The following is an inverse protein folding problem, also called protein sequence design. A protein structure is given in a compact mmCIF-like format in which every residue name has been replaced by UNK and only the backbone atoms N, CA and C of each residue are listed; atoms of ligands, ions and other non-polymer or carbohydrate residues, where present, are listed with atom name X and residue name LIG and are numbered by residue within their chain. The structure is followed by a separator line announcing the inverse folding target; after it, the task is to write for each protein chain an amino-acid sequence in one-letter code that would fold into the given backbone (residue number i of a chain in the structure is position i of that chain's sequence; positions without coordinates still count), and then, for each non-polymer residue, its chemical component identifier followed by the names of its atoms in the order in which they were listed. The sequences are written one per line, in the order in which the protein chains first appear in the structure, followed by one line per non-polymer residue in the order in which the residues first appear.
data_IF_709317636578
#
_entry.id   IF_709317636578
#
_cell.length_a   1.000
_cell.length_b   1.000
_cell.length_c   1.000
_cell.angle_alpha   90.00
_cell.angle_beta   90.00
_cell.angle_gamma   90.00
#
_symmetry.space_group_name_H-M   'P 1'
#
loop_
_entity.id
_entity.type
_entity.pdbx_description
1 polymer ?
#
# COMPACT_ATOMS: atom_id res chain seq x y z
N UNK A 1 -2.05 7.64 13.75
CA UNK A 1 -2.74 8.52 14.81
C UNK A 1 -2.89 9.94 14.32
N UNK A 2 -4.34 10.03 13.82
CA UNK A 2 -4.80 11.38 14.13
C UNK A 2 -4.79 12.00 15.11
N UNK A 3 -3.93 13.06 15.19
CA UNK A 3 -4.25 14.07 16.34
C UNK A 3 -5.87 14.65 16.70
N UNK A 4 -6.38 14.68 15.47
CA UNK A 4 -7.66 15.52 15.41
C UNK A 4 -8.70 14.55 16.29
N UNK A 5 -8.47 13.50 16.31
CA UNK A 5 -9.56 12.01 16.81
C UNK A 5 -9.51 11.93 18.26
N UNK A 6 -8.26 11.88 18.87
CA UNK A 6 -8.09 12.19 20.26
C UNK A 6 -9.04 12.78 21.33
N UNK A 7 -9.23 12.23 22.25
CA UNK A 7 -9.99 12.73 23.41
C UNK A 7 -8.90 13.72 24.39
N UNK A 8 -9.59 14.88 25.19
CA UNK A 8 -9.13 15.44 26.09
C UNK A 8 -7.51 14.71 27.02
N UNK A 9 -8.15 13.11 27.57
CA UNK A 9 -7.38 12.66 28.35
C UNK A 9 -5.85 12.22 27.60
N UNK A 10 -6.51 11.41 26.56
CA UNK A 10 -5.74 11.00 25.39
C UNK A 10 -3.94 12.19 24.62
N UNK A 11 -5.03 12.94 24.61
CA UNK A 11 -4.17 14.56 24.49
C UNK A 11 -3.35 14.48 25.68
N UNK A 12 -3.71 14.73 26.73
CA UNK A 12 -2.96 15.21 27.93
C UNK A 12 -1.91 14.46 28.18
N UNK A 13 -2.26 12.79 27.76
CA UNK A 13 -1.32 12.01 27.99
C UNK A 13 0.04 11.87 27.13
N UNK A 14 -0.27 12.36 25.57
CA UNK A 14 1.06 12.69 24.86
C UNK A 14 1.42 13.50 24.79
N UNK A 15 1.25 14.23 25.40
CA UNK A 15 2.12 15.87 25.81
C UNK A 15 2.78 15.41 26.58
N UNK A 16 2.25 15.49 27.76
CA UNK A 16 3.25 14.43 29.37
C UNK A 16 4.36 13.77 29.18
N UNK A 17 4.08 12.69 28.29
CA UNK A 17 4.97 11.81 27.41
C UNK A 17 6.21 12.63 27.16
N UNK A 18 5.60 14.10 26.48
CA UNK A 18 6.77 14.33 25.28
C UNK A 18 6.83 15.99 26.34
N UNK A 19 7.22 16.15 27.26
CA UNK A 19 7.59 17.17 28.52
C UNK A 19 6.83 18.57 28.11
N UNK A 20 5.78 18.31 27.35
CA UNK A 20 4.93 19.38 27.23
C UNK A 20 3.60 19.32 27.84
N UNK A 21 3.48 21.20 28.38
CA UNK A 21 1.94 21.47 29.29
C UNK A 21 0.58 21.31 28.52
N UNK A 22 -0.52 20.77 29.41
CA UNK A 22 -1.25 20.59 29.00
C UNK A 22 -2.05 21.93 28.90
N UNK A 23 -3.16 22.11 27.59
CA UNK A 23 -3.50 24.01 27.62
C UNK A 23 -5.27 23.29 27.27
N UNK A 24 -5.56 24.05 26.23
CA UNK A 24 -7.14 23.94 25.78
C UNK A 24 -6.23 23.08 24.80
N UNK A 25 -7.77 22.24 24.35
CA UNK A 25 -7.91 21.13 23.35
C UNK A 25 -7.31 22.12 22.45
N UNK A 26 -7.77 23.00 21.49
CA UNK A 26 -7.01 22.94 20.30
C UNK A 26 -5.86 23.11 20.31
N UNK A 27 -5.35 24.15 21.29
CA UNK A 27 -4.05 24.04 21.93
C UNK A 27 -2.90 22.48 21.82
N UNK A 28 -3.66 22.13 22.54
CA UNK A 28 -2.71 20.78 22.90
C UNK A 28 -3.00 19.86 21.63
N UNK A 29 -3.79 19.97 20.40
CA UNK A 29 -3.99 18.99 19.19
C UNK A 29 -2.82 20.08 18.06
N UNK A 30 -2.56 21.39 18.34
CA UNK A 30 -1.80 22.17 17.78
C UNK A 30 -0.24 21.51 18.08
N UNK A 31 -0.23 21.46 19.61
CA UNK A 31 1.38 21.38 20.11
C UNK A 31 1.47 20.04 19.70
N UNK A 32 1.05 18.54 20.03
CA UNK A 32 1.41 17.03 19.45
C UNK A 32 1.44 17.56 18.04
N UNK A 33 0.82 17.62 17.10
CA UNK A 33 0.25 17.35 15.62
C UNK A 33 2.04 18.42 15.33
N UNK A 34 3.14 19.55 15.69
CA UNK A 34 3.89 19.97 15.86
C UNK A 34 5.35 18.94 16.42
N UNK A 35 4.97 18.86 17.24
CA UNK A 35 6.07 17.13 17.80
C UNK A 35 5.76 16.01 16.91
N UNK A 36 4.48 15.87 16.79
CA UNK A 36 5.10 14.27 15.95
C UNK A 36 5.75 14.46 14.81
N UNK A 37 5.51 16.29 14.03
CA UNK A 37 6.11 15.82 13.02
C UNK A 37 7.50 16.54 12.58
N UNK A 38 8.03 16.40 14.03
CA UNK A 38 9.53 16.73 13.91
C UNK A 38 9.85 15.59 14.53
N UNK A 39 9.51 14.70 14.97
CA UNK A 39 9.36 13.34 15.06
C UNK A 39 9.87 12.39 13.88
N UNK A 40 8.79 12.49 12.93
CA UNK A 40 8.52 11.65 11.60
C UNK A 40 9.35 12.84 10.80
N UNK A 41 10.28 14.09 10.98
CA UNK A 41 10.86 14.42 10.02
C UNK A 41 12.72 13.75 10.35
N UNK A 42 12.81 13.30 11.68
CA UNK A 42 14.04 12.72 12.29
C UNK A 42 14.63 13.30 12.98
N UNK A 43 14.08 14.64 13.72
CA UNK A 43 14.40 15.76 14.59
C UNK A 43 14.87 15.16 15.94
N UNK A 44 15.90 15.18 16.18
CA UNK A 44 16.23 14.51 17.49
C UNK A 44 15.61 15.51 19.14
N UNK A 45 14.31 14.93 19.30
CA UNK A 45 13.44 15.37 20.50
C UNK A 45 14.21 14.69 21.45
N UNK A 46 14.71 15.16 22.43
CA UNK A 46 15.46 14.85 23.92
C UNK A 46 13.75 14.40 24.54
N UNK A 47 13.24 13.63 24.63
CA UNK A 47 11.92 13.58 25.75
C UNK A 47 12.60 13.22 26.79
N UNK A 48 11.84 13.61 28.29
CA UNK A 48 12.18 13.74 29.68
C UNK A 48 11.99 11.83 29.98
N UNK A 49 12.11 11.45 30.72
CA UNK A 49 12.21 10.17 31.66
C UNK A 49 10.23 10.18 31.68
N UNK A 50 9.86 9.06 31.45
CA UNK A 50 8.50 8.55 31.23
C UNK A 50 8.01 8.84 32.47
N UNK A 51 6.86 9.77 32.40
CA UNK A 51 5.91 10.13 33.48
C UNK A 51 4.93 9.19 34.23
N UNK A 52 4.70 8.21 33.83
CA UNK A 52 3.43 7.72 34.31
C UNK A 52 4.22 6.36 34.65
N UNK A 53 3.21 5.33 35.89
CA UNK A 53 3.79 4.28 36.20
C UNK A 53 3.55 3.30 35.32
N UNK A 54 4.00 1.57 35.50
CA UNK A 54 3.15 0.48 34.49
C UNK A 54 2.18 0.18 35.14
N UNK A 55 1.36 0.45 36.16
CA UNK A 55 0.16 0.17 36.84
C UNK A 55 -0.92 1.46 36.23
N UNK A 56 -0.86 2.27 35.90
CA UNK A 56 -1.42 3.87 35.30
C UNK A 56 -2.03 3.42 33.88
N UNK A 57 -0.79 3.02 32.93
CA UNK A 57 -0.75 2.28 31.68
C UNK A 57 -1.89 1.20 31.56
N UNK A 58 -1.27 -0.22 32.23
CA UNK A 58 -2.30 -0.91 32.22
C UNK A 58 -4.07 -0.62 32.92
N UNK A 59 -3.81 0.17 33.42
CA UNK A 59 -5.22 0.20 33.93
C UNK A 59 -6.15 1.42 32.69
N UNK A 60 -5.46 2.14 32.35
CA UNK A 60 -6.44 3.15 31.63
C UNK A 60 -6.29 2.04 30.14
N UNK A 61 -5.10 1.18 29.52
CA UNK A 61 -5.08 0.90 28.33
C UNK A 61 -6.56 -0.93 28.43
N UNK A 62 -6.55 -1.23 29.68
CA UNK A 62 -7.63 -2.25 30.10
C UNK A 62 -9.02 -1.56 29.81
N UNK A 63 -9.03 0.12 30.52
CA UNK A 63 -10.53 0.64 30.56
C UNK A 63 -10.73 0.86 29.09
N UNK A 64 -9.61 1.21 28.15
CA UNK A 64 -10.49 1.69 26.98
C UNK A 64 -10.41 1.15 25.88
N UNK A 65 -9.55 -0.45 25.98
CA UNK A 65 -10.28 -1.65 25.19
C UNK A 65 -11.25 -2.19 25.66
N UNK A 66 -12.13 -2.06 27.04
CA UNK A 66 -13.19 -2.80 27.51
C UNK A 66 -14.36 -1.68 26.46
N UNK A 67 -13.79 -0.43 26.54
CA UNK A 67 -14.84 0.31 25.87
C UNK A 67 -14.89 0.17 23.88
N UNK A 68 -13.45 -0.15 23.67
CA UNK A 68 -13.74 0.36 22.20
C UNK A 68 -14.31 -1.17 21.92
N UNK A 69 -13.91 -2.63 22.63
CA UNK A 69 -14.16 -3.46 21.79
C UNK A 69 -15.92 -3.64 21.39
N UNK A 70 -16.96 -3.36 22.37
CA UNK A 70 -18.44 -3.27 21.23
C UNK A 70 -18.53 -2.29 20.03
N UNK A 71 -17.59 -1.27 20.34
CA UNK A 71 -18.12 -0.15 18.95
C UNK A 71 -17.53 -0.74 17.70
N UNK A 72 -16.32 -1.80 17.91
CA UNK A 72 -15.36 -2.52 16.71
C UNK A 72 -16.59 -3.51 16.43
N UNK A 73 -17.22 -4.76 17.63
CA UNK A 73 -17.65 -5.65 17.20
C UNK A 73 -19.21 -4.63 16.42
N UNK A 74 -19.40 -3.70 16.58
CA UNK A 74 -20.89 -3.38 15.58
C UNK A 74 -20.29 -2.43 14.82
N UNK A 75 -19.29 -2.64 14.30
CA UNK A 75 -18.82 -1.59 13.33
C UNK A 75 -19.39 -2.00 11.87
N UNK A 76 -20.03 -1.21 10.76
CA UNK A 76 -20.26 -1.71 9.61
C UNK A 76 -20.26 -0.40 8.95
N UNK A 77 -19.58 -0.14 9.20
CA UNK A 77 -19.23 1.55 7.98
C UNK A 77 -17.76 1.39 6.94
N UNK A 78 -17.36 1.99 6.18
CA UNK A 78 -16.17 1.79 5.32
C UNK A 78 -15.35 2.50 5.92
N UNK A 79 -13.91 2.17 5.67
CA UNK A 79 -12.64 3.02 5.79
C UNK A 79 -12.17 4.00 5.84
N UNK A 80 -13.30 4.78 4.90
CA UNK A 80 -13.30 6.47 4.92
C UNK A 80 -14.10 6.80 6.01
N UNK A 81 -14.57 6.34 7.01
CA UNK A 81 -15.61 6.49 7.67
C UNK A 81 -15.00 7.27 8.71
N UNK A 82 -15.69 8.46 9.40
CA UNK A 82 -15.18 8.95 10.52
C UNK A 82 -15.17 8.66 11.78
N UNK A 83 -15.79 7.57 11.94
CA UNK A 83 -15.71 6.15 13.16
C UNK A 83 -14.12 5.28 12.76
N UNK A 84 -14.07 5.00 11.36
CA UNK A 84 -12.84 4.27 11.57
C UNK A 84 -11.48 4.73 11.85
N UNK A 85 -11.47 6.31 11.58
CA UNK A 85 -10.69 6.75 11.97
C UNK A 85 -10.78 7.03 12.93
N UNK A 86 -11.16 7.67 14.10
CA UNK A 86 -11.17 7.84 15.35
C UNK A 86 -11.34 6.23 16.12
N UNK A 87 -11.61 5.26 15.97
CA UNK A 87 -10.91 3.94 16.10
C UNK A 87 -9.93 3.69 15.98
N UNK A 88 -9.07 4.06 15.27
CA UNK A 88 -8.27 3.14 14.38
C UNK A 88 -6.66 4.45 14.61
N UNK A 89 -6.96 5.87 15.37
CA UNK A 89 -6.91 6.59 15.93
C UNK A 89 -6.44 6.46 17.60
N UNK A 90 -7.71 5.70 18.35
CA UNK A 90 -7.35 5.18 19.66
C UNK A 90 -6.82 3.94 19.60
N UNK A 91 -6.56 3.17 19.27
CA UNK A 91 -6.09 1.58 19.29
C UNK A 91 -4.39 2.12 19.10
N UNK A 92 -4.18 2.97 17.86
CA UNK A 92 -3.04 3.57 18.25
C UNK A 92 -2.26 4.57 18.49
N UNK A 93 -3.25 5.01 19.48
CA UNK A 93 -2.63 5.33 20.99
C UNK A 93 -2.41 4.40 21.71
N UNK A 94 -2.77 3.37 22.26
CA UNK A 94 -3.08 2.23 22.81
C UNK A 94 -1.88 1.47 22.71
N UNK A 95 -1.52 1.08 20.96
CA UNK A 95 -0.04 0.64 20.79
C UNK A 95 1.23 1.49 21.48
N UNK A 96 0.97 2.60 21.17
CA UNK A 96 2.18 3.63 22.08
C UNK A 96 2.41 3.96 23.52
N UNK A 97 1.09 3.93 23.95
CA UNK A 97 1.21 3.10 25.39
C UNK A 97 1.79 2.41 25.64
N UNK A 98 1.64 0.82 25.15
CA UNK A 98 2.09 0.08 25.40
C UNK A 98 3.11 -0.20 25.37
N UNK A 99 3.89 0.53 24.20
CA UNK A 99 5.40 0.51 23.99
C UNK A 99 6.13 0.92 25.03
N UNK A 100 6.02 1.78 25.91
CA UNK A 100 6.83 1.73 27.12
C UNK A 100 6.50 1.28 28.14
N UNK A 101 5.71 0.07 28.28
CA UNK A 101 5.70 -0.89 29.03
C UNK A 101 6.81 -1.88 28.66
N UNK A 102 7.78 -2.33 29.89
CA UNK A 102 8.87 -3.57 29.86
C UNK A 102 8.19 -4.69 30.26
N UNK A 103 8.74 -6.03 29.30
CA UNK A 103 8.21 -7.57 30.26
C UNK A 103 8.24 -7.62 31.52
N UNK A 104 9.58 -6.79 31.81
CA UNK A 104 9.77 -7.33 33.28
C UNK A 104 8.57 -6.36 34.66
N UNK A 105 7.98 -5.52 33.80
CA UNK A 105 7.10 -4.60 35.09
C UNK A 105 5.93 -4.88 34.75
N UNK A 106 5.06 -5.32 33.63
CA UNK A 106 4.00 -5.91 33.46
C UNK A 106 3.96 -7.04 32.72
N UNK A 107 3.52 -7.69 33.63
CA UNK A 107 3.31 -9.77 33.03
C UNK A 107 2.03 -9.48 32.09
N UNK A 108 1.19 -8.34 31.78
CA UNK A 108 -0.20 -8.27 31.56
C UNK A 108 -0.06 -7.90 30.03
N UNK A 109 1.17 -7.04 29.94
CA UNK A 109 1.56 -6.43 28.45
C UNK A 109 1.18 -7.46 27.51
N UNK A 110 2.02 -8.63 27.56
CA UNK A 110 1.57 -9.24 26.34
C UNK A 110 0.42 -9.68 25.72
N UNK A 111 -0.47 -10.06 26.60
CA UNK A 111 -2.15 -9.91 26.66
C UNK A 111 -2.85 -8.89 26.02
N UNK A 112 -2.39 -7.58 26.76
CA UNK A 112 -3.37 -6.29 26.19
C UNK A 112 -2.77 -6.13 24.81
N UNK A 113 -1.71 -6.47 24.55
CA UNK A 113 -0.78 -6.38 22.95
C UNK A 113 -1.56 -7.10 21.67
N UNK A 114 -2.14 -8.32 22.69
CA UNK A 114 -2.78 -9.50 21.38
C UNK A 114 -3.82 -8.58 21.49
N UNK A 115 -4.63 -8.32 22.25
CA UNK A 115 -6.03 -7.71 22.08
C UNK A 115 -5.91 -6.44 21.31
N UNK A 116 -5.11 -5.66 21.29
CA UNK A 116 -4.95 -4.57 20.77
C UNK A 116 -5.05 -4.57 19.02
N UNK A 117 -4.07 -5.71 18.75
CA UNK A 117 -3.79 -5.68 17.53
C UNK A 117 -5.19 -6.70 17.18
N UNK A 118 -5.42 -7.62 17.51
CA UNK A 118 -6.49 -8.11 17.33
C UNK A 118 -8.16 -7.35 16.55
N UNK A 119 -7.81 -6.44 17.73
CA UNK A 119 -9.37 -5.32 17.46
C UNK A 119 -9.07 -4.02 16.33
N UNK A 120 -7.55 -4.10 16.24
CA UNK A 120 -7.05 -3.31 15.35
C UNK A 120 -7.80 -4.22 13.38
N UNK A 121 -6.85 -5.61 13.44
CA UNK A 121 -7.39 -6.34 12.83
C UNK A 121 -8.89 -6.60 12.33
N UNK A 122 -9.77 -6.78 13.31
CA UNK A 122 -11.03 -7.09 13.29
C UNK A 122 -11.50 -5.37 12.37
N UNK A 123 -10.98 -4.41 12.87
CA UNK A 123 -12.19 -3.02 12.63
C UNK A 123 -11.46 -3.14 10.92
N UNK A 124 -10.22 -3.12 10.44
CA UNK A 124 -9.82 -3.46 8.90
C UNK A 124 -10.78 -4.38 8.30
N UNK A 125 -10.80 -5.14 8.77
CA UNK A 125 -10.98 -6.63 8.11
C UNK A 125 -12.57 -6.26 7.73
N UNK A 126 -13.45 -5.73 8.93
CA UNK A 126 -15.17 -5.15 8.76
C UNK A 126 -14.96 -4.12 7.48
N UNK A 127 -14.38 -3.10 7.85
CA UNK A 127 -13.71 -1.85 6.74
C UNK A 127 -13.93 -2.23 5.49
N UNK A 128 -12.79 -3.47 5.19
CA UNK A 128 -12.70 -4.33 3.57
C UNK A 128 -13.66 -4.57 3.65
N UNK A 129 -15.04 -5.72 4.21
CA UNK A 129 -16.12 -6.53 3.99
C UNK A 129 -17.14 -5.26 3.48
N UNK A 130 -17.49 -4.56 4.22
CA UNK A 130 -18.23 -3.56 3.71
C UNK A 130 -17.86 -3.24 2.57
N UNK A 131 -16.78 -2.65 2.20
CA UNK A 131 -16.20 -1.92 0.51
C UNK A 131 -16.40 -2.84 -0.37
N UNK A 132 -16.51 -4.19 -0.40
CA UNK A 132 -16.57 -5.14 -1.16
C UNK A 132 -18.11 -5.45 -1.10
N UNK A 133 -18.81 -5.71 -0.13
CA UNK A 133 -20.24 -5.95 -0.44
C UNK A 133 -20.92 -4.27 -0.90
N UNK A 134 -20.47 -3.36 -1.01
CA UNK A 134 -20.98 -2.13 -1.53
C UNK A 134 -20.77 -2.11 -3.12
N UNK A 135 -19.02 -2.59 -3.57
CA UNK A 135 -19.40 -2.53 -4.97
C UNK A 135 -19.08 -4.38 -5.83
N UNK A 136 -20.15 -5.16 -5.72
CA UNK A 136 -20.69 -5.75 -5.89
C UNK A 136 -21.06 -5.53 -7.24
N UNK A 137 -20.72 -6.03 -8.99
CA UNK A 137 -21.77 -5.87 -9.43
C UNK A 137 -23.01 -7.19 -9.89
N UNK A 138 -24.27 -6.39 -9.81
CA UNK A 138 -25.20 -8.16 -9.87
C UNK A 138 -24.28 -8.43 -11.14
N UNK A 139 -23.60 -10.34 -10.72
CA UNK A 139 -24.10 -11.37 -11.50
C UNK A 139 -23.29 -13.02 -11.18
N UNK A 140 -24.43 -13.74 -11.01
CA UNK A 140 -23.91 -15.17 -11.57
C UNK A 140 -23.48 -15.88 -10.35
N UNK A 141 -24.11 -16.00 -9.17
CA UNK A 141 -23.96 -17.46 -8.59
C UNK A 141 -24.45 -18.44 -9.64
N UNK A 142 -23.96 -19.11 -10.22
CA UNK A 142 -23.93 -20.48 -11.08
C UNK A 142 -22.90 -21.47 -10.41
N UNK A 143 -24.00 -22.19 -9.58
CA UNK A 143 -24.08 -24.21 -9.13
C UNK A 143 -23.00 -23.58 -7.78
N UNK A 144 -24.37 -23.88 -6.69
CA UNK A 144 -24.86 -25.20 -6.59
C UNK A 144 -25.91 -25.72 -5.51
N UNK A 145 -26.39 -26.93 -6.34
CA UNK A 145 -27.96 -27.36 -6.24
C UNK A 145 -27.68 -27.70 -4.55
N UNK A 146 -29.11 -27.49 -3.39
CA UNK A 146 -29.89 -28.45 -3.69
C UNK A 146 -31.23 -27.60 -2.94
N UNK A 147 -32.45 -28.38 -2.93
CA UNK A 147 -33.48 -28.26 -2.27
C UNK A 147 -34.90 -27.52 -2.90
N UNK A 148 -35.29 -28.18 -3.52
CA UNK A 148 -37.15 -27.63 -3.67
C UNK A 148 -37.36 -28.11 -2.11
N UNK A 149 -38.32 -26.50 -1.73
CA UNK A 149 -39.67 -26.88 -1.34
C UNK A 149 -40.56 -25.33 -1.60
N UNK A 150 -41.97 -25.64 -2.15
CA UNK A 150 -42.68 -24.83 -2.23
C UNK A 150 -42.98 -23.82 -1.35
N UNK A 151 -43.38 -22.50 -1.32
CA UNK A 151 -44.69 -22.11 -0.92
C UNK A 151 -44.45 -20.45 -1.94
N UNK A 152 -45.55 -20.32 -2.97
CA UNK A 152 -46.28 -19.11 -3.80
C UNK A 152 -47.61 -18.79 -2.52
N UNK A 153 -47.39 -17.27 -1.93
CA UNK A 153 -48.18 -17.19 -1.44
C UNK A 153 -48.44 -15.37 -2.60
N UNK A 154 -49.61 -15.15 -3.19
CA UNK A 154 -49.63 -13.78 -4.08
C UNK A 154 -49.91 -12.69 -2.73
N UNK A 155 -48.85 -12.19 -2.27
CA UNK A 155 -48.80 -10.67 -1.49
C UNK A 155 -49.20 -9.48 -2.97
N UNK A 156 -50.76 -9.03 -3.36
CA UNK A 156 -50.64 -8.23 -3.82
C UNK A 156 -49.74 -6.68 -3.33
N UNK A 157 -49.26 -5.98 -4.31
CA UNK A 157 -48.32 -4.75 -4.81
C UNK A 157 -49.58 -3.73 -5.44
N UNK A 158 -50.09 -3.14 -4.73
CA UNK A 158 -50.65 -1.93 -5.05
C UNK A 158 -49.42 -0.92 -5.38
N UNK A 159 -49.73 -0.65 -7.26
CA UNK A 159 -48.94 0.61 -8.12
C UNK A 159 -49.68 1.84 -7.70
N UNK A 160 -48.81 2.62 -6.34
CA UNK A 160 -48.87 4.08 -6.60
C UNK A 160 -47.30 4.22 -5.77
N UNK A 161 -46.14 4.74 -6.43
CA UNK A 161 -45.35 5.20 -5.93
C UNK A 161 -45.33 5.60 -7.22
N UNK A 162 -45.35 7.47 -6.87
CA UNK A 162 -44.95 8.45 -8.32
C UNK A 162 -43.44 8.44 -8.08
N UNK A 163 -42.62 8.66 -9.09
CA UNK A 163 -40.92 8.76 -8.69
C UNK A 163 -40.60 9.36 -7.80
N UNK A 164 -39.24 9.45 -7.37
CA UNK A 164 -38.98 10.18 -6.19
C UNK A 164 -38.64 11.51 -7.07
N UNK A 165 -38.96 12.74 -6.60
CA UNK A 165 -38.16 14.38 -6.91
C UNK A 165 -37.24 14.15 -7.01
N UNK A 166 -36.10 14.17 -8.24
CA UNK A 166 -35.02 14.13 -8.23
C UNK A 166 -34.40 15.53 -6.92
N UNK A 167 -33.47 15.62 -5.93
CA UNK A 167 -33.10 16.63 -5.06
C UNK A 167 -32.32 17.65 -6.25
N UNK A 168 -33.01 18.64 -6.55
CA UNK A 168 -32.73 19.72 -7.12
C UNK A 168 -31.18 20.40 -6.20
N UNK A 169 -30.21 20.07 -6.69
CA UNK A 169 -28.59 20.15 -6.37
C UNK A 169 -28.99 21.76 -6.70
N UNK A 170 -28.72 22.53 -5.71
CA UNK A 170 -29.11 24.04 -6.52
C UNK A 170 -27.63 24.06 -6.51
N UNK A 171 -27.20 24.93 -7.68
CA UNK A 171 -26.26 25.19 -8.54
C UNK A 171 -25.36 26.19 -7.65
N UNK A 172 -23.92 25.95 -7.71
CA UNK A 172 -23.02 26.21 -7.25
C UNK A 172 -22.59 27.29 -7.87
N UNK A 173 -22.50 28.38 -7.64
CA UNK A 173 -21.89 29.49 -9.00
C UNK A 173 -20.47 29.45 -9.28
N UNK A 174 -19.89 30.04 -9.96
CA UNK A 174 -18.22 29.71 -10.34
C UNK A 174 -17.41 30.54 -9.15
N UNK A 175 -17.88 31.00 -8.31
CA UNK A 175 -17.23 32.04 -7.25
C UNK A 175 -16.42 31.23 -6.17
N UNK A 176 -17.44 29.71 -5.94
CA UNK A 176 -16.99 28.90 -5.04
C UNK A 176 -16.45 27.92 -5.72
N UNK A 177 -15.54 27.62 -6.95
CA UNK A 177 -15.03 26.95 -7.33
C UNK A 177 -13.55 27.01 -7.36
N UNK A 178 -12.93 28.61 -6.33
CA UNK A 178 -11.51 27.60 -6.23
C UNK A 178 -11.07 27.83 -7.55
N UNK A 179 -11.11 28.54 -8.27
CA UNK A 179 -10.50 28.12 -9.90
C UNK A 179 -10.15 29.57 -10.41
N UNK A 180 -9.20 29.62 -10.49
CA UNK A 180 -8.58 31.11 -11.77
C UNK A 180 -7.90 30.85 -12.02
N UNK A 181 -7.84 31.54 -13.84
CA UNK A 181 -6.47 31.62 -14.43
C UNK A 181 -6.16 33.07 -14.77
N UNK A 182 -5.03 32.88 -14.78
CA UNK A 182 -3.82 34.67 -14.83
C UNK A 182 -3.46 34.59 -16.11
N UNK A 183 -3.28 33.48 -16.93
CA UNK A 183 -2.71 34.18 -18.11
C UNK A 183 -1.20 33.90 -18.48
N UNK A 184 -0.53 33.50 -17.42
CA UNK A 184 0.57 32.99 -17.44
C UNK A 184 1.12 31.70 -17.40
N UNK A 185 2.33 31.78 -18.25
CA UNK A 185 2.82 30.35 -18.66
C UNK A 185 3.68 29.21 -17.60
N UNK A 186 3.68 29.58 -15.88
CA UNK A 186 3.90 29.28 -14.47
C UNK A 186 2.74 28.39 -14.01
N UNK A 187 1.87 29.06 -14.20
CA UNK A 187 0.32 28.52 -13.59
C UNK A 187 -0.48 27.21 -14.56
N UNK A 188 -1.28 27.25 -13.94
CA UNK A 188 -2.41 26.26 -14.86
C UNK A 188 -2.36 26.04 -16.22
N UNK A 189 -2.15 25.20 -17.29
CA UNK A 189 -2.13 25.73 -18.57
C UNK A 189 -3.96 26.03 -19.27
N UNK A 190 -3.91 26.28 -20.29
CA UNK A 190 -4.93 27.06 -20.96
C UNK A 190 -6.17 25.73 -20.77
N UNK A 191 -5.61 24.28 -21.84
CA UNK A 191 -6.15 23.17 -22.12
C UNK A 191 -6.83 22.83 -21.03
N UNK A 192 -5.80 22.44 -19.61
CA UNK A 192 -6.35 22.42 -18.20
C UNK A 192 -7.04 22.82 -17.75
N UNK A 193 -6.95 24.43 -17.86
CA UNK A 193 -8.36 25.04 -17.05
C UNK A 193 -9.48 25.14 -17.79
N UNK A 194 -9.47 24.88 -19.13
CA UNK A 194 -10.85 24.64 -19.35
C UNK A 194 -11.75 23.50 -19.52
N UNK A 195 -10.66 22.13 -19.20
CA UNK A 195 -11.33 20.95 -19.09
C UNK A 195 -11.67 20.91 -17.51
N UNK A 196 -11.28 21.74 -16.67
CA UNK A 196 -11.41 21.89 -15.20
C UNK A 196 -12.75 22.57 -15.06
N UNK A 197 -13.00 23.45 -15.61
CA UNK A 197 -14.25 24.50 -15.82
C UNK A 197 -14.97 23.63 -16.47
N UNK A 198 -15.36 23.07 -17.33
CA UNK A 198 -16.13 22.18 -17.75
C UNK A 198 -16.56 20.90 -16.95
N UNK A 199 -15.98 20.11 -16.28
CA UNK A 199 -15.94 19.11 -15.02
C UNK A 199 -16.58 20.03 -14.25
N UNK A 200 -16.35 21.14 -13.67
CA UNK A 200 -16.85 21.79 -12.78
C UNK A 200 -18.77 22.51 -13.00
N UNK A 201 -18.84 22.94 -14.01
CA UNK A 201 -19.70 23.19 -14.49
C UNK A 201 -20.93 22.13 -14.90
N UNK A 202 -20.27 20.78 -15.11
CA UNK A 202 -21.33 19.48 -15.32
C UNK A 202 -21.77 19.22 -14.03
N UNK A 203 -20.72 19.02 -13.18
CA UNK A 203 -20.91 18.86 -11.67
C UNK A 203 -21.99 19.65 -10.91
N UNK A 204 -21.84 20.45 -11.09
CA UNK A 204 -22.70 21.85 -10.39
C UNK A 204 -23.88 22.13 -11.35
N UNK A 205 -24.20 21.52 -12.68
CA UNK A 205 -25.30 21.87 -13.44
C UNK A 205 -25.47 23.50 -13.67
N UNK A 206 -24.22 23.96 -13.93
CA UNK A 206 -24.18 25.74 -14.49
C UNK A 206 -24.29 25.48 -16.29
N UNK A 207 -24.84 26.27 -16.13
CA UNK A 207 -25.27 27.03 -17.58
C UNK A 207 -23.90 27.75 -18.51
N UNK A 208 -23.42 27.23 -19.79
CA UNK A 208 -22.68 27.90 -20.59
C UNK A 208 -23.27 29.71 -20.28
N UNK A 209 -23.94 29.91 -20.15
CA UNK A 209 -24.62 31.62 -20.44
C UNK A 209 -24.02 32.24 -19.20
N UNK A 210 -24.64 31.38 -17.86
CA UNK A 210 -24.38 31.51 -16.52
C UNK A 210 -22.64 31.73 -16.57
N UNK A 211 -21.80 31.03 -16.77
CA UNK A 211 -20.49 30.52 -16.91
C UNK A 211 -19.85 31.92 -17.90
N UNK A 212 -20.04 32.58 -18.68
CA UNK A 212 -19.82 33.67 -19.31
C UNK A 212 -20.27 35.18 -18.71
N UNK A 213 -21.53 34.90 -18.07
CA UNK A 213 -21.74 36.02 -16.76
C UNK A 213 -20.96 36.58 -15.45
N UNK A 214 -20.61 34.96 -15.15
CA UNK A 214 -20.27 34.71 -13.72
C UNK A 214 -18.38 34.94 -13.88
N UNK A 215 -18.07 34.85 -15.39
CA UNK A 215 -16.98 34.77 -15.11
C UNK A 215 -15.70 35.32 -14.68
N UNK A 216 -15.92 36.73 -14.29
CA UNK A 216 -15.22 37.23 -13.50
C UNK A 216 -14.64 36.88 -12.23
N UNK A 217 -15.37 35.74 -11.80
CA UNK A 217 -14.45 34.75 -10.13
C UNK A 217 -13.44 33.94 -11.03
N UNK A 218 -13.34 33.35 -12.56
CA UNK A 218 -12.86 32.67 -12.73
C UNK A 218 -11.42 32.87 -13.44
N UNK A 219 -11.32 34.37 -13.42
CA UNK A 219 -9.99 34.66 -14.44
C UNK A 219 -9.51 36.28 -13.74
N UNK A 220 -8.64 36.15 -13.70
CA UNK A 220 -7.10 36.85 -12.73
C UNK A 220 -6.03 37.70 -13.60
N UNK A 221 -5.34 38.53 -13.43
CA UNK A 221 -4.12 38.94 -13.82
C UNK A 221 -4.85 39.57 -15.76
N UNK A 222 -3.73 39.04 -16.23
CA UNK A 222 -3.63 39.81 -17.94
C UNK A 222 -5.19 38.84 -18.27
N UNK A 223 -5.81 37.71 -18.45
CA UNK A 223 -6.83 36.58 -18.40
C UNK A 223 -8.15 37.35 -18.20
N UNK A 224 -8.12 38.25 -17.23
CA UNK A 224 -9.55 39.09 -16.49
C UNK A 224 -9.17 40.00 -17.66
N UNK A 225 -8.33 41.07 -17.91
CA UNK A 225 -8.96 41.96 -18.60
C UNK A 225 -8.99 41.67 -20.15
N UNK A 226 -8.30 40.74 -20.34
CA UNK A 226 -9.13 40.04 -21.91
C UNK A 226 -10.28 39.50 -21.64
N UNK A 227 -10.79 39.09 -20.47
CA UNK A 227 -12.61 38.64 -20.38
C UNK A 227 -13.15 40.13 -20.05
N UNK A 228 -12.83 40.76 -19.88
CA UNK A 228 -13.55 42.01 -19.82
C UNK A 228 -13.77 43.23 -21.11
N UNK A 229 -12.97 42.86 -21.78
CA UNK A 229 -12.91 43.75 -22.96
C UNK A 229 -13.07 42.59 -24.41
N UNK A 230 -13.54 41.54 -23.94
CA UNK A 230 -14.48 40.77 -24.56
C UNK A 230 -15.99 40.08 -24.58
N UNK A 231 -15.99 40.07 -23.02
CA UNK A 231 -17.34 39.50 -22.87
C UNK A 231 -18.68 40.27 -22.74
N UNK A 232 -18.76 41.31 -23.18
CA UNK A 232 -19.57 42.18 -24.56
C UNK A 232 -20.08 42.10 -26.00
N UNK A 233 -18.95 41.55 -26.49
CA UNK A 233 -18.49 40.80 -28.15
C UNK A 233 -18.93 40.23 -28.29
N UNK A 234 -18.81 38.90 -27.22
CA UNK A 234 -19.41 37.34 -27.63
C UNK A 234 -20.97 36.99 -27.33
N UNK A 235 -21.24 36.53 -27.61
CA UNK A 235 -23.08 35.83 -27.55
C UNK A 235 -22.50 34.36 -26.47
N UNK A 236 -21.38 33.58 -26.87
CA UNK A 236 -21.71 32.69 -25.95
C UNK A 236 -20.07 32.13 -25.37
N UNK A 237 -20.37 31.28 -24.22
CA UNK A 237 -18.98 30.51 -23.61
C UNK A 237 -17.80 30.16 -25.18
N UNK A 238 -18.86 29.26 -26.12
CA UNK A 238 -17.57 28.54 -26.78
C UNK A 238 -17.48 29.70 -27.63
N UNK A 239 -17.68 30.96 -28.10
CA UNK A 239 -17.18 31.71 -28.91
C UNK A 239 -15.93 32.29 -28.06
N UNK A 240 -16.44 32.97 -26.82
CA UNK A 240 -15.54 33.52 -26.16
C UNK A 240 -14.29 32.80 -25.87
N UNK A 241 -14.32 31.10 -25.43
CA UNK A 241 -13.14 30.20 -25.71
C UNK A 241 -12.42 30.24 -26.65
N UNK A 242 -13.39 30.24 -27.98
CA UNK A 242 -12.32 30.41 -29.44
C UNK A 242 -11.54 31.43 -29.32
N UNK A 243 -12.13 32.74 -28.86
CA UNK A 243 -10.68 34.10 -28.43
C UNK A 243 -9.60 33.79 -27.55
N UNK A 244 -9.99 33.35 -26.19
CA UNK A 244 -8.87 32.55 -25.79
C UNK A 244 -8.54 32.01 -25.93
N UNK A 245 -8.84 30.65 -27.07
CA UNK A 245 -7.67 29.59 -27.21
C UNK A 245 -6.80 30.58 -28.43
N UNK A 246 -7.01 31.21 -29.48
CA UNK A 246 -6.37 32.34 -30.49
C UNK A 246 -5.57 33.44 -29.71
N UNK A 247 -5.28 34.02 -28.58
CA UNK A 247 -4.64 34.41 -27.91
C UNK A 247 -3.39 33.81 -26.99
N UNK A 248 -4.00 32.62 -26.47
CA UNK A 248 -3.08 31.93 -25.46
C UNK A 248 -2.63 31.12 -25.88
N UNK A 249 -2.71 30.68 -27.32
CA UNK A 249 -2.35 28.97 -27.55
C UNK A 249 -1.24 29.91 -28.77
N UNK A 250 -0.16 29.09 -29.07
CA UNK A 250 0.36 29.17 -30.33
C UNK A 250 -0.64 28.89 -31.63
N UNK A 251 0.04 29.74 -32.64
CA UNK A 251 -0.72 29.54 -33.79
C UNK A 251 -0.68 27.82 -34.42
N UNK A 252 0.32 27.42 -34.09
CA UNK A 252 1.31 25.83 -34.08
C UNK A 252 0.74 24.95 -33.36
N UNK A 253 0.06 25.40 -32.53
CA UNK A 253 -0.09 24.30 -31.01
C UNK A 253 -0.27 23.12 -31.40
N UNK A 254 -1.39 23.19 -32.55
CA UNK A 254 -2.06 21.71 -32.65
C UNK A 254 -0.90 20.60 -33.38
N UNK A 255 -0.24 21.44 -34.05
CA UNK A 255 1.28 20.76 -35.07
C UNK A 255 2.30 20.35 -33.54
N UNK A 256 2.43 20.86 -33.15
CA UNK A 256 3.80 20.53 -31.51
C UNK A 256 2.63 19.65 -30.44
N UNK A 257 1.29 19.78 -30.48
CA UNK A 257 1.15 18.97 -29.75
C UNK A 257 0.97 17.05 -30.62
N UNK A 258 0.80 17.37 -31.58
CA UNK A 258 0.82 16.04 -32.33
C UNK A 258 2.06 15.79 -32.74
N UNK A 259 2.89 16.32 -32.83
CA UNK A 259 4.51 16.19 -32.38
C UNK A 259 4.79 15.01 -31.00
N UNK A 260 4.59 15.90 -30.42
CA UNK A 260 4.35 15.60 -28.56
C UNK A 260 3.52 13.62 -28.44
N UNK A 261 2.34 14.14 -28.85
CA UNK A 261 1.60 12.82 -29.11
C UNK A 261 2.91 11.85 -30.00
N UNK A 262 3.08 11.79 -31.28
CA UNK A 262 3.61 10.87 -31.66
C UNK A 262 5.22 10.31 -31.08
N UNK A 263 6.13 11.75 -30.11
CA UNK A 263 6.77 10.93 -29.42
C UNK A 263 6.58 10.53 -28.12
N UNK A 264 5.58 10.59 -27.57
CA UNK A 264 5.51 10.16 -26.42
C UNK A 264 5.68 8.81 -25.88
N UNK A 265 6.38 8.19 -25.57
CA UNK A 265 6.33 6.54 -25.45
C UNK A 265 6.35 6.28 -24.01
N UNK A 266 5.97 4.61 -23.92
CA UNK A 266 5.29 4.63 -22.73
C UNK A 266 6.58 4.61 -21.36
N UNK A 267 6.10 4.97 -20.25
CA UNK A 267 7.33 4.59 -19.20
C UNK A 267 8.00 3.44 -18.87
N UNK A 268 8.93 3.19 -18.26
CA UNK A 268 9.29 1.70 -17.81
C UNK A 268 8.14 1.18 -16.70
N UNK A 269 7.69 2.18 -15.48
CA UNK A 269 6.80 2.16 -14.24
C UNK A 269 5.66 2.60 -14.71
N UNK A 270 5.34 2.66 -15.68
CA UNK A 270 4.13 3.60 -16.43
C UNK A 270 3.27 2.07 -16.86
N UNK A 271 2.10 1.73 -16.16
CA UNK A 271 0.98 0.69 -16.27
C UNK A 271 0.21 1.09 -17.42
N UNK A 272 0.02 0.12 -18.92
CA UNK A 272 -0.52 0.12 -19.34
C UNK A 272 -2.03 0.52 -19.58
N UNK A 273 -2.72 0.57 -18.19
CA UNK A 273 -3.71 1.50 -18.06
C UNK A 273 -3.52 3.11 -18.09
N UNK A 274 -2.75 3.01 -17.22
CA UNK A 274 -2.23 4.45 -16.91
C UNK A 274 -1.70 5.48 -18.62
N UNK A 275 -0.79 4.83 -19.21
CA UNK A 275 -0.50 5.38 -20.56
C UNK A 275 -1.70 5.30 -21.51
N UNK A 276 -2.36 4.59 -21.65
CA UNK A 276 -3.60 4.73 -22.47
C UNK A 276 -4.42 6.34 -22.37
N UNK A 277 -4.79 6.33 -20.59
CA UNK A 277 -5.54 7.32 -20.02
C UNK A 277 -4.97 8.25 -20.30
N UNK A 278 -3.62 8.61 -20.27
CA UNK A 278 -2.86 9.82 -20.70
C UNK A 278 -2.70 10.10 -22.04
N UNK A 279 -2.49 8.96 -22.89
CA UNK A 279 -2.56 9.48 -24.02
C UNK A 279 -4.33 9.86 -24.77
N UNK A 280 -4.86 9.02 -24.10
CA UNK A 280 -6.98 9.59 -24.25
C UNK A 280 -6.53 11.11 -24.14
N UNK A 281 -6.20 11.48 -23.19
CA UNK A 281 -6.40 12.88 -22.37
C UNK A 281 -5.37 13.62 -23.34
N UNK A 282 -4.13 13.64 -24.09
CA UNK A 282 -3.44 14.08 -25.63
C UNK A 282 -4.76 14.13 -26.44
N UNK A 283 -5.57 13.07 -26.88
CA UNK A 283 -6.47 13.15 -28.33
C UNK A 283 -6.98 13.67 -28.23
N UNK A 284 -8.14 13.99 -26.99
CA UNK A 284 -8.96 14.88 -27.19
C UNK A 284 -8.88 16.29 -26.45
N UNK A 285 -7.09 16.61 -26.47
CA UNK A 285 -7.04 17.84 -26.53
C UNK A 285 -7.17 18.66 -28.41
N UNK A 286 -6.43 17.75 -29.42
CA UNK A 286 -6.52 18.11 -30.41
C UNK A 286 -7.89 18.63 -31.17
N UNK A 287 -7.81 19.55 -32.10
CA UNK A 287 -8.98 20.16 -32.62
C UNK A 287 -9.73 19.49 -33.70
N UNK A 288 -8.67 18.22 -34.08
CA UNK A 288 -9.10 17.39 -34.89
C UNK A 288 -9.52 15.97 -34.37
N UNK A 289 -10.19 14.96 -34.34
CA UNK A 289 -10.17 14.07 -33.96
C UNK A 289 -9.69 13.03 -34.35
N UNK A 290 -8.86 12.40 -34.20
CA UNK A 290 -8.45 11.01 -34.65
C UNK A 290 -9.07 9.74 -35.29
N UNK A 291 -9.10 8.70 -36.63
CA UNK A 291 -9.41 7.81 -35.92
C UNK A 291 -8.84 7.00 -35.09
N UNK A 292 -9.75 6.37 -34.50
CA UNK A 292 -9.57 4.71 -33.50
C UNK A 292 -8.17 4.63 -34.29
N UNK A 293 -7.98 3.46 -35.22
CA UNK A 293 -6.99 3.01 -36.09
C UNK A 293 -5.84 4.14 -35.95
N UNK A 294 -5.87 4.90 -36.56
CA UNK A 294 -4.73 5.79 -36.22
C UNK A 294 -4.03 6.20 -34.92
N UNK A 295 -4.95 6.38 -33.86
CA UNK A 295 -4.67 6.34 -32.35
C UNK A 295 -4.19 4.75 -31.90
N UNK A 296 -4.50 3.53 -32.54
CA UNK A 296 -3.78 2.69 -32.40
C UNK A 296 -2.52 2.56 -33.07
N UNK A 297 -2.41 3.00 -34.20
CA UNK A 297 -0.95 2.91 -34.93
C UNK A 297 0.02 3.45 -33.95
N UNK A 298 -0.59 4.39 -33.56
CA UNK A 298 0.77 5.71 -32.89
C UNK A 298 0.87 4.83 -31.19
N UNK A 299 -0.34 4.31 -30.90
CA UNK A 299 -0.37 3.73 -29.04
C UNK A 299 0.82 2.08 -29.71
N UNK A 300 0.69 1.91 -30.33
CA UNK A 300 1.46 0.01 -30.78
C UNK A 300 2.70 0.62 -30.79
N UNK A 301 3.42 1.80 -31.61
CA UNK A 301 4.93 2.16 -31.77
C UNK A 301 5.06 2.47 -30.63
N UNK A 302 4.79 3.01 -29.62
CA UNK A 302 4.83 4.18 -28.77
C UNK A 302 5.15 3.27 -27.34
N UNK A 303 4.21 1.75 -27.03
CA UNK A 303 4.24 0.98 -26.07
C UNK A 303 5.56 0.74 -25.66
N UNK A 304 5.69 -0.03 -24.39
CA UNK A 304 7.22 -0.08 -24.41
C UNK A 304 7.96 -1.55 -24.88
N UNK A 305 9.13 -1.82 -25.21
CA UNK A 305 9.34 -3.14 -25.76
C UNK A 305 8.77 -4.63 -25.46
N UNK A 306 8.31 -4.36 -24.23
CA UNK A 306 8.18 -5.71 -23.46
C UNK A 306 6.92 -6.05 -24.45
N UNK A 307 5.50 -4.97 -24.29
CA UNK A 307 5.06 -5.19 -24.54
C UNK A 307 4.92 -5.13 -26.43
N UNK A 308 5.47 -4.64 -26.56
CA UNK A 308 5.85 -4.38 -28.43
C UNK A 308 6.16 -6.17 -28.68
N UNK A 309 6.87 -6.51 -27.92
CA UNK A 309 7.85 -8.03 -28.77
C UNK A 309 6.49 -9.42 -28.49
N UNK A 310 5.99 -9.13 -27.10
CA UNK A 310 4.73 -9.67 -26.71
C UNK A 310 3.44 -10.14 -27.53
N UNK A 311 3.20 -8.42 -28.06
CA UNK A 311 2.02 -8.34 -29.08
C UNK A 311 2.29 -8.36 -30.74
N UNK A 312 3.70 -8.41 -30.88
CA UNK A 312 4.00 -8.55 -32.48
C UNK A 312 3.10 -9.65 -33.94
N UNK A 313 2.73 -10.60 -33.00
CA UNK A 313 2.34 -11.16 -33.23
C UNK A 313 0.39 -11.33 -33.42
N UNK A 314 -0.14 -10.82 -32.52
CA UNK A 314 -1.16 -10.60 -32.70
C UNK A 314 -2.04 -9.29 -32.89
N UNK A 315 -3.11 -9.49 -33.95
CA UNK A 315 -3.84 -8.58 -34.59
C UNK A 315 -4.86 -8.09 -33.39
N UNK A 316 -4.48 -6.32 -33.00
CA UNK A 316 -5.21 -5.98 -32.14
C UNK A 316 -5.76 -4.54 -32.91
N UNK A 317 -7.17 -4.92 -32.24
CA UNK A 317 -8.44 -4.27 -33.94
C UNK A 317 -8.80 -3.08 -32.92
N UNK A 318 -8.39 -2.88 -31.77
CA UNK A 318 -8.93 -1.89 -30.85
C UNK A 318 -8.46 -1.42 -29.33
N UNK A 319 -8.10 -0.48 -29.40
CA UNK A 319 -8.14 0.11 -27.91
C UNK A 319 -8.14 -0.34 -26.63
N UNK A 320 -9.50 -0.80 -26.59
CA UNK A 320 -9.82 -1.59 -25.57
C UNK A 320 -8.98 -2.82 -25.64
N UNK A 321 -9.01 -3.79 -26.82
CA UNK A 321 -8.66 -4.85 -27.01
C UNK A 321 -7.23 -4.99 -25.94
N UNK A 322 -6.13 -3.49 -26.76
CA UNK A 322 -4.72 -3.47 -26.37
C UNK A 322 -4.97 -3.50 -24.79
N UNK A 323 -5.54 -2.93 -24.11
CA UNK A 323 -5.88 -2.24 -23.17
C UNK A 323 -5.83 -3.40 -22.07
N UNK A 324 -6.87 -4.80 -22.50
CA UNK A 324 -7.08 -6.14 -22.28
C UNK A 324 -5.82 -6.76 -22.29
N UNK A 325 -5.26 -7.08 -23.57
CA UNK A 325 -3.89 -7.69 -23.93
C UNK A 325 -3.09 -7.60 -23.16
N UNK A 326 -2.82 -5.74 -22.81
CA UNK A 326 -1.55 -5.36 -21.82
C UNK A 326 -1.46 -5.10 -20.16
N UNK A 327 -3.21 -5.52 -19.74
CA UNK A 327 -3.39 -6.43 -18.33
C UNK A 327 -2.80 -7.75 -18.19
N UNK A 328 -3.53 -8.61 -19.17
CA UNK A 328 -2.95 -9.98 -18.88
C UNK A 328 -1.51 -9.92 -19.30
N UNK A 329 -1.01 -9.39 -19.45
CA UNK A 329 0.51 -9.26 -19.77
C UNK A 329 1.36 -8.91 -18.50
N UNK A 330 0.90 -7.71 -17.73
CA UNK A 330 1.35 -7.22 -16.74
C UNK A 330 1.62 -8.52 -15.68
N UNK A 331 0.23 -8.80 -15.28
CA UNK A 331 -0.54 -9.93 -14.83
C UNK A 331 0.74 -11.38 -15.42
N UNK A 332 1.10 -11.52 -15.85
CA UNK A 332 1.85 -12.90 -16.34
C UNK A 332 3.66 -12.58 -15.87
N UNK A 333 3.89 -10.89 -15.99
CA UNK A 333 5.18 -10.09 -15.84
C UNK A 333 5.22 -10.68 -13.85
N UNK A 334 4.21 -10.20 -13.84
CA UNK A 334 4.40 -10.13 -12.10
C UNK A 334 4.56 -11.81 -11.78
N UNK A 335 3.85 -12.66 -12.28
CA UNK A 335 3.72 -13.84 -11.98
C UNK A 335 5.17 -14.44 -12.34
N UNK A 336 5.66 -13.84 -13.32
CA UNK A 336 7.31 -14.30 -14.01
C UNK A 336 8.30 -13.97 -12.75
N UNK A 337 7.96 -12.57 -12.66
CA UNK A 337 8.89 -12.06 -10.88
C UNK A 337 8.82 -12.59 -10.03
N UNK A 338 7.63 -12.96 -9.60
CA UNK A 338 6.96 -14.07 -8.39
C UNK A 338 7.21 -15.35 -8.50
N UNK A 339 7.88 -15.54 -9.65
CA UNK A 339 8.17 -17.76 -9.86
C UNK A 339 9.60 -17.50 -8.87
N UNK A 340 9.19 -18.68 -7.83
CA UNK A 340 10.33 -19.10 -7.23
C UNK A 340 10.33 -20.86 -7.52
N UNK A 341 11.93 -21.37 -7.65
CA UNK A 341 11.85 -22.79 -7.60
C UNK A 341 11.49 -23.76 -6.73
N UNK A 342 11.05 -24.75 -6.79
CA UNK A 342 10.55 -26.06 -6.00
C UNK A 342 11.56 -25.99 -4.40
N UNK A 343 11.62 -25.72 -3.47
CA UNK A 343 12.10 -25.43 -2.45
C UNK A 343 12.27 -27.40 -1.82
N UNK A 344 13.41 -27.08 -1.37
CA UNK A 344 13.95 -29.12 -1.70
C UNK A 344 13.42 -29.14 -0.09
N UNK A 345 12.43 -29.84 0.09
CA UNK A 345 11.68 -30.27 1.21
C UNK A 345 12.32 -31.35 2.16
N UNK A 346 12.87 -31.44 3.15
CA UNK A 346 13.10 -32.33 4.08
C UNK A 346 12.51 -33.16 4.59
N UNK A 347 11.00 -32.88 4.57
CA UNK A 347 9.79 -33.78 5.25
C UNK A 347 8.85 -33.84 3.93
N UNK A 348 9.10 -34.09 2.79
CA UNK A 348 7.82 -34.04 2.26
C UNK A 348 6.89 -34.95 2.50
N UNK A 349 5.71 -34.78 2.53
CA UNK A 349 4.25 -35.79 2.64
C UNK A 349 4.53 -37.27 1.65
N UNK A 350 4.56 -36.69 0.26
CA UNK A 350 4.81 -37.32 -0.83
C UNK A 350 6.60 -37.27 -1.41
N UNK A 351 7.51 -38.32 -0.57
CA UNK A 351 8.76 -37.90 -1.29
C UNK A 351 9.44 -38.35 -2.36
N UNK A 352 8.43 -39.14 -3.26
CA UNK A 352 8.35 -39.64 -4.41
C UNK A 352 7.86 -38.74 -5.56
N UNK A 353 7.35 -37.62 -5.20
CA UNK A 353 6.73 -36.83 -5.67
C UNK A 353 7.39 -35.25 -5.77
N UNK A 354 8.44 -35.04 -4.89
CA UNK A 354 9.38 -34.16 -4.76
C UNK A 354 10.17 -34.20 -5.72
N UNK A 355 10.64 -32.28 -5.76
CA UNK A 355 11.36 -31.95 -6.59
C UNK A 355 12.51 -32.39 -6.64
N UNK A 356 13.03 -33.35 -7.73
CA UNK A 356 14.67 -33.77 -7.60
C UNK A 356 15.31 -33.03 -8.54
N UNK A 357 16.22 -32.21 -8.22
CA UNK A 357 17.44 -31.54 -9.31
C UNK A 357 18.01 -32.82 -10.12
N UNK A 358 17.73 -32.82 -11.34
CA UNK A 358 18.48 -33.96 -12.17
C UNK A 358 20.04 -33.32 -12.10
N UNK A 359 20.52 -33.54 -11.48
CA UNK A 359 22.19 -34.18 -11.18
C UNK A 359 22.86 -34.62 -9.90
N UNK A 360 22.16 -34.43 -8.53
CA UNK A 360 22.67 -34.79 -7.45
C UNK A 360 22.51 -36.83 -7.61
N UNK A 361 23.62 -36.95 -7.24
CA UNK A 361 23.81 -38.50 -7.32
C UNK A 361 22.56 -38.92 -6.23
N UNK A 362 22.22 -39.97 -6.31
CA UNK A 362 21.12 -40.93 -5.69
C UNK A 362 21.49 -41.10 -4.58
N UNK A 363 20.66 -41.01 -3.52
CA UNK A 363 20.89 -40.94 -1.92
C UNK A 363 20.43 -42.23 -2.14
N UNK A 364 21.56 -43.47 -1.88
CA UNK A 364 21.25 -44.52 -1.61
C UNK A 364 20.64 -45.22 -0.45
N UNK A 365 19.23 -45.90 -0.84
CA UNK A 365 18.17 -46.41 0.07
C UNK A 365 18.72 -47.11 0.19
N UNK A 366 19.62 -47.23 1.51
CA UNK A 366 19.55 -48.41 2.35
C UNK A 366 19.28 -48.00 4.36
N UNK A 367 18.33 -48.18 4.91
CA UNK A 367 18.12 -49.65 5.84
C UNK A 367 18.24 -48.90 7.23
N UNK A 368 17.00 -49.26 7.73
CA UNK A 368 17.34 -50.20 9.20
C UNK A 368 16.03 -50.07 10.38
N UNK A 369 15.01 -50.95 9.83
CA UNK A 369 14.53 -51.72 11.32
C UNK A 369 14.62 -53.53 10.84
N UNK A 370 15.64 -54.27 11.53
CA UNK A 370 15.66 -55.36 12.00
C UNK A 370 16.77 -55.53 12.78
N UNK A 371 16.49 -55.94 14.47
CA UNK A 371 17.12 -56.50 15.22
C UNK A 371 17.35 -58.11 14.35
N UNK A 372 18.87 -58.43 14.55
CA UNK A 372 19.16 -59.83 15.25
C UNK A 372 21.01 -60.32 14.72
N UNK A 373 21.41 -60.47 15.62
CA UNK A 373 22.68 -61.77 15.73
C UNK A 373 23.41 -61.76 14.30
N UNK A 374 24.40 -61.29 14.92
CA UNK A 374 25.97 -62.17 15.06
C UNK A 374 26.51 -62.73 13.45
N UNK A 375 27.81 -62.22 13.74
CA UNK A 375 29.23 -62.82 13.16
C UNK A 375 29.11 -63.69 11.61
N UNK A 376 29.96 -63.08 10.85
CA UNK A 376 32.18 -62.72 10.78
C UNK A 376 32.49 -62.11 9.29
N UNK A 377 33.74 -62.12 9.61
CA UNK A 377 34.18 -61.04 8.61
C UNK A 377 35.39 -61.78 7.68
N UNK A 378 36.32 -61.72 6.66
CA UNK A 378 37.08 -60.29 6.65
C UNK A 378 37.21 -59.01 5.50
N UNK A 379 37.97 -58.46 5.64
CA UNK A 379 39.23 -57.63 5.16
C UNK A 379 39.05 -56.94 3.89
N UNK A 380 39.18 -56.06 3.16
CA UNK A 380 40.21 -54.44 3.69
C UNK A 380 40.23 -53.36 2.91
N UNK A 381 40.20 -52.23 3.88
CA UNK A 381 40.96 -50.92 3.26
C UNK A 381 40.58 -49.67 4.54
N UNK A 382 41.77 -49.73 5.42
CA UNK A 382 42.38 -48.48 6.44
C UNK A 382 41.25 -48.28 7.19
N UNK A 383 41.87 -48.11 8.63
CA UNK A 383 40.74 -47.24 9.18
C UNK A 383 41.60 -46.03 9.75
N UNK A 384 41.13 -44.77 9.36
CA UNK A 384 41.51 -43.63 10.05
C UNK A 384 41.48 -43.62 11.61
N UNK A 385 43.11 -43.08 11.86
CA UNK A 385 43.08 -43.03 13.08
C UNK A 385 42.52 -41.62 13.61
N UNK A 386 41.23 -42.15 14.88
CA UNK A 386 40.89 -40.97 15.55
C UNK A 386 41.61 -40.61 16.46
N UNK A 387 42.11 -39.15 16.45
CA UNK A 387 43.51 -37.79 16.95
C UNK A 387 42.02 -37.09 17.95
N UNK A 388 42.54 -36.96 18.99
CA UNK A 388 42.14 -36.45 20.32
C UNK A 388 42.43 -35.27 19.59
N UNK A 389 41.47 -34.15 19.51
CA UNK A 389 41.47 -32.91 19.42
C UNK A 389 41.70 -31.81 20.85
N UNK A 390 41.88 -32.54 21.86
CA UNK A 390 42.70 -32.09 22.73
C UNK A 390 43.92 -32.29 23.46
N UNK A 391 44.56 -33.74 23.36
CA UNK A 391 46.02 -33.66 23.41
C UNK A 391 46.90 -34.24 21.70
N UNK A 392 45.88 -34.50 20.66
CA UNK A 392 46.42 -35.09 19.67
C UNK A 392 46.90 -36.61 20.04
N UNK A 393 46.80 -37.28 20.73
CA UNK A 393 46.86 -38.53 20.86
C UNK A 393 46.01 -39.56 19.98
N UNK A 394 46.30 -40.59 19.46
CA UNK A 394 45.11 -41.49 18.97
C UNK A 394 44.47 -42.47 19.70
N UNK A 395 43.47 -42.53 19.62
CA UNK A 395 42.51 -43.88 20.37
C UNK A 395 41.49 -43.35 21.23
N UNK A 396 41.14 -42.16 21.28
CA UNK A 396 40.02 -41.61 22.05
C UNK A 396 39.74 -40.04 21.80
N UNK A 397 38.11 -39.79 21.21
CA UNK A 397 37.58 -38.50 21.64
C UNK A 397 38.32 -37.38 22.17
N UNK A 398 38.42 -36.18 22.15
CA UNK A 398 38.44 -35.28 23.23
C UNK A 398 37.26 -35.43 24.50
N UNK A 399 36.14 -36.16 24.13
CA UNK A 399 35.09 -36.38 25.84
C UNK A 399 36.05 -36.92 26.73
N UNK A 400 36.97 -38.15 25.45
CA UNK A 400 37.16 -39.22 27.12
C UNK A 400 38.71 -38.80 27.07
N UNK A 401 39.53 -38.08 26.99
CA UNK A 401 40.35 -37.59 27.23
C UNK A 401 40.79 -37.45 28.66
N UNK A 402 41.87 -38.30 29.91
CA UNK A 402 41.94 -38.44 30.76
C UNK A 402 43.17 -37.36 31.09
N UNK A 403 43.85 -36.33 30.47
CA UNK A 403 44.20 -34.97 30.72
C UNK A 403 43.65 -34.18 31.17
N UNK A 404 43.87 -33.58 32.58
CA UNK A 404 42.59 -32.71 33.00
C UNK A 404 43.75 -31.46 32.40
N UNK A 405 43.21 -30.81 31.35
CA UNK A 405 43.40 -29.77 30.84
C UNK A 405 41.94 -28.67 30.68
N UNK A 406 42.13 -27.44 31.33
CA UNK A 406 41.41 -26.45 31.42
C UNK A 406 40.82 -26.18 30.13
N UNK A 407 39.64 -25.00 30.04
CA UNK A 407 38.70 -24.81 28.98
C UNK A 407 39.88 -23.90 28.02
N UNK A 408 39.87 -24.09 26.96
CA UNK A 408 40.39 -23.61 25.74
C UNK A 408 39.74 -23.00 24.95
N UNK A 409 40.43 -21.61 24.35
CA UNK A 409 39.37 -21.18 23.26
C UNK A 409 39.88 -21.44 21.93
N UNK A 410 38.11 -21.96 21.38
CA UNK A 410 38.40 -23.02 20.06
C UNK A 410 39.11 -21.97 18.90
N UNK A 411 38.78 -20.83 18.99
CA UNK A 411 38.94 -19.29 17.75
C UNK A 411 40.83 -19.40 17.81
N UNK A 412 41.04 -18.61 19.09
CA UNK A 412 42.64 -18.37 18.80
C UNK A 412 43.74 -19.74 19.60
N UNK A 413 42.83 -20.23 20.27
CA UNK A 413 43.85 -21.51 20.75
C UNK A 413 44.33 -21.63 22.37
N UNK A 414 43.93 -19.78 22.91
CA UNK A 414 44.35 -19.60 24.52
C UNK A 414 43.96 -20.34 25.58
N UNK A 415 44.65 -20.87 26.28
CA UNK A 415 44.01 -21.37 27.44
C UNK A 415 43.52 -21.06 28.55
N UNK A 416 42.79 -21.36 29.42
CA UNK A 416 42.32 -20.69 30.40
C UNK A 416 40.68 -20.52 30.02
N UNK A 417 40.57 -20.03 28.53
CA UNK A 417 39.06 -19.55 27.99
C UNK A 417 38.33 -19.76 27.57
N UNK A 418 37.00 -19.88 27.34
CA UNK A 418 36.06 -20.30 25.98
C UNK A 418 35.89 -19.32 24.86
N UNK A 419 35.72 -19.52 24.08
CA UNK A 419 34.80 -18.81 22.92
C UNK A 419 34.54 -17.44 23.08
N UNK A 420 33.89 -17.09 24.14
CA UNK A 420 32.61 -16.32 24.29
C UNK A 420 33.14 -15.25 25.59
N UNK A 421 34.25 -16.06 26.46
CA UNK A 421 34.94 -15.44 27.51
C UNK A 421 36.47 -15.09 26.75
N UNK A 422 37.19 -15.33 26.02
CA UNK A 422 38.27 -14.71 25.59
C UNK A 422 38.63 -13.24 25.50
N UNK A 423 39.47 -12.83 25.91
CA UNK A 423 39.68 -11.32 25.80
C UNK A 423 39.65 -10.37 24.69
N UNK A 424 40.58 -12.11 23.39
CA UNK A 424 40.96 -10.93 22.01
C UNK A 424 39.38 -11.75 21.23
N UNK A 425 38.36 -12.85 21.44
CA UNK A 425 37.68 -13.09 20.12
C UNK A 425 36.22 -13.01 20.76
N UNK A 426 36.00 -12.51 21.86
CA UNK A 426 34.47 -12.22 22.78
C UNK A 426 34.14 -11.09 21.66
N UNK A 427 35.14 -9.69 21.63
CA UNK A 427 34.25 -8.77 20.77
C UNK A 427 33.77 -8.70 19.47
N UNK A 428 34.86 -9.67 18.52
CA UNK A 428 34.88 -9.52 17.54
C UNK A 428 33.46 -10.79 16.72
N UNK A 429 32.89 -11.38 18.20
CA UNK A 429 31.64 -12.41 17.96
C UNK A 429 30.23 -11.39 18.00
N UNK A 430 30.26 -9.91 18.38
CA UNK A 430 28.96 -9.35 18.74
C UNK A 430 28.79 -8.36 17.44
N UNK A 431 29.81 -7.83 16.45
CA UNK A 431 30.08 -6.79 15.62
C UNK A 431 29.24 -7.38 14.11
N UNK A 432 29.39 -9.12 14.24
CA UNK A 432 29.45 -9.88 13.34
C UNK A 432 27.39 -10.10 12.89
N UNK A 433 26.84 -9.84 14.07
CA UNK A 433 25.87 -10.00 13.74
C UNK A 433 24.80 -8.92 14.00
N UNK A 434 25.41 -7.27 13.48
CA UNK A 434 24.45 -6.38 13.49
C UNK A 434 24.91 -5.49 12.01
N UNK A 435 25.84 -6.34 11.27
CA UNK A 435 25.77 -5.76 9.65
C UNK A 435 24.77 -6.61 8.77
#
# INVERSE_FOLDING_TARGET
MQVNRLNKEELTYELRVRGIAPGTVEEMRRRLAMARRLEMAGDSVKYPDYPYTPEEDVEAVTKSLKELQPLIDQFSESASSNNFHTYQSKLSHLLHRLEHLNEEQATERPALLANTLTLLDELHRKAEEFTKAQNVPPQLSFLEQTDFAANIHPARHSSSSSPPRATEIKPILPNKWDLKFAGDKKGLSLSAFLERVEELRVARHVSKQTLLESGIDLFSGRAYQFYLAYRGQVESWDEFVGLLREEYLSADYNEKLFEEIRNRTQGPEESIGIYLAVMSGYFNRLSCALSEETKLKILLRNIAPFYQNQLALVDVASIAQLRELGRRLEARKEAVENYAVPKKRTFALEPDLAYVEAGGEPATDVDCLASTSARAKPDAAGPRQILCYRCNKPGHRARDCSERGGKFCYRCKKDGFTVRTCPECSQQGNEARRS
#
